data_IF_641565478527
#
_entry.id   IF_641565478527
#
_cell.length_a   1.000
_cell.length_b   1.000
_cell.length_c   1.000
_cell.angle_alpha   90.00
_cell.angle_beta   90.00
_cell.angle_gamma   90.00
#
_symmetry.space_group_name_H-M   'P 1'
#
loop_
_entity.id
_entity.type
_entity.pdbx_description
1 polymer ?
#
# COMPACT_ATOMS: atom_id res chain seq x y z
N UNK A 1 -12.86 -14.36 -1.06
CA UNK A 1 -11.87 -14.23 -0.44
C UNK A 1 -12.11 -15.61 0.25
N UNK A 2 -13.37 -15.67 1.02
CA UNK A 2 -13.55 -17.32 1.87
C UNK A 2 -14.50 -17.97 0.67
N UNK A 3 -15.09 -18.27 -0.06
CA UNK A 3 -15.38 -18.95 -1.72
C UNK A 3 -14.36 -19.27 -2.13
N UNK A 4 -13.14 -18.88 -2.69
CA UNK A 4 -12.34 -19.12 -3.05
C UNK A 4 -11.35 -19.88 -2.25
N UNK A 5 -11.69 -19.93 -1.19
CA UNK A 5 -10.48 -20.89 0.05
C UNK A 5 -11.47 -22.37 -0.38
N UNK A 6 -12.80 -21.91 0.07
CA UNK A 6 -13.43 -22.95 0.37
C UNK A 6 -13.62 -23.74 -0.99
N UNK A 7 -13.73 -23.62 -2.04
CA UNK A 7 -13.70 -24.15 -3.21
C UNK A 7 -12.02 -24.69 -3.49
N UNK A 8 -11.38 -24.19 -3.70
CA UNK A 8 -9.88 -24.88 -3.62
C UNK A 8 -9.50 -25.45 -2.37
N UNK A 9 -10.14 -25.24 -1.01
CA UNK A 9 -10.05 -26.58 -0.09
C UNK A 9 -10.79 -28.24 -1.07
N UNK A 10 -12.08 -28.14 -1.70
CA UNK A 10 -12.45 -29.15 -1.82
C UNK A 10 -12.42 -29.58 -3.32
N UNK A 11 -11.38 -28.81 -4.05
CA UNK A 11 -10.37 -29.74 -5.20
C UNK A 11 -9.00 -30.20 -4.95
N UNK A 12 -9.03 -29.88 -3.43
CA UNK A 12 -7.37 -29.86 -3.41
C UNK A 12 -6.28 -28.93 -4.03
N UNK A 13 -6.54 -27.75 -4.36
CA UNK A 13 -5.70 -27.51 -5.33
C UNK A 13 -4.99 -26.16 -4.58
N UNK A 14 -3.64 -26.19 -4.46
CA UNK A 14 -2.65 -25.07 -3.49
C UNK A 14 -3.23 -23.72 -3.99
N UNK A 15 -3.43 -22.75 -2.97
CA UNK A 15 -3.34 -21.46 -2.66
C UNK A 15 -2.23 -20.51 -2.43
N UNK A 16 -2.11 -19.38 -3.39
CA UNK A 16 -1.65 -18.55 -2.86
C UNK A 16 -2.35 -17.69 -1.65
N UNK A 17 -2.20 -18.19 -0.35
CA UNK A 17 -2.71 -16.85 0.90
C UNK A 17 -2.02 -15.34 0.78
N UNK A 18 -0.88 -15.25 0.62
CA UNK A 18 -0.13 -13.99 0.29
C UNK A 18 -0.61 -13.00 -0.88
N UNK A 19 -1.01 -13.78 -1.76
CA UNK A 19 -1.41 -12.67 -2.92
C UNK A 19 -3.04 -12.56 -2.59
N UNK A 20 -3.82 -13.85 -2.30
CA UNK A 20 -5.53 -13.30 -2.28
C UNK A 20 -5.43 -12.44 -0.79
N UNK A 21 -4.46 -12.47 0.40
CA UNK A 21 -4.53 -11.55 1.00
C UNK A 21 -4.40 -9.96 0.99
N UNK A 22 -3.35 -9.92 0.17
CA UNK A 22 -2.66 -8.47 -0.71
C UNK A 22 -3.96 -8.15 -1.40
N UNK A 23 -4.29 -9.06 -2.48
CA UNK A 23 -5.38 -8.34 -3.17
C UNK A 23 -6.98 -7.39 -2.16
N UNK A 24 -6.98 -8.59 -1.33
CA UNK A 24 -7.93 -7.98 -0.31
C UNK A 24 -7.67 -6.71 0.37
N UNK A 25 -6.57 -6.26 0.68
CA UNK A 25 -5.80 -5.58 1.79
C UNK A 25 -6.13 -4.27 0.95
N UNK A 26 -5.42 -4.09 -0.67
CA UNK A 26 -5.21 -3.55 -1.86
C UNK A 26 -7.30 -2.86 -2.05
N UNK A 27 -7.94 -3.60 -1.64
CA UNK A 27 -9.41 -3.89 -2.05
C UNK A 27 -10.06 -3.01 -0.73
N UNK A 28 -9.86 -3.27 0.32
CA UNK A 28 -9.74 -2.14 1.74
C UNK A 28 -9.69 -0.99 1.40
N UNK A 29 -7.86 -0.56 1.02
CA UNK A 29 -7.19 0.63 1.30
C UNK A 29 -7.99 1.45 0.42
N UNK A 30 -8.44 0.77 -0.71
CA UNK A 30 -9.04 1.64 -2.18
C UNK A 30 -10.36 1.97 -1.29
N UNK A 31 -10.99 1.20 -1.25
CA UNK A 31 -12.03 1.36 -0.81
C UNK A 31 -12.54 2.42 0.07
N UNK A 32 -12.13 2.42 1.34
CA UNK A 32 -11.63 3.48 2.68
C UNK A 32 -11.00 4.35 2.11
N UNK A 33 -10.00 4.73 1.80
CA UNK A 33 -9.01 5.88 1.41
C UNK A 33 -9.32 6.64 0.43
N UNK A 34 -10.35 6.24 -0.73
CA UNK A 34 -10.51 6.75 -2.01
C UNK A 34 -11.85 6.35 -2.24
N UNK A 35 -12.82 7.27 -1.50
CA UNK A 35 -14.14 7.92 -1.71
C UNK A 35 -14.33 7.53 -2.66
N UNK A 36 -14.91 6.65 -3.45
CA UNK A 36 -15.78 5.85 -4.38
C UNK A 36 -15.32 6.69 -5.95
N UNK A 37 -15.08 7.73 -6.18
CA UNK A 37 -15.40 8.58 -7.24
C UNK A 37 -14.04 9.38 -8.25
N UNK A 38 -13.10 9.84 -7.51
CA UNK A 38 -11.77 10.91 -7.67
C UNK A 38 -10.48 9.65 -8.29
N UNK A 39 -10.12 8.53 -7.81
CA UNK A 39 -8.83 8.59 -7.27
C UNK A 39 -8.54 7.24 -8.56
N UNK A 40 -9.60 6.69 -9.08
CA UNK A 40 -9.56 5.74 -9.89
C UNK A 40 -9.01 5.82 -12.06
N UNK A 41 -9.01 7.46 -11.98
CA UNK A 41 -8.20 7.44 -13.30
C UNK A 41 -6.78 8.36 -12.84
N UNK A 42 -6.57 8.79 -11.66
CA UNK A 42 -5.18 9.27 -11.98
C UNK A 42 -4.01 8.57 -10.90
N UNK A 43 -4.44 7.59 -10.24
CA UNK A 43 -3.60 6.52 -9.71
C UNK A 43 -3.83 5.34 -10.44
N UNK A 44 -3.00 4.94 -11.39
CA UNK A 44 -2.99 3.68 -12.09
C UNK A 44 -2.92 2.42 -11.24
N UNK A 45 -4.25 1.39 -11.42
CA UNK A 45 -4.12 0.29 -10.59
C UNK A 45 -2.99 -0.21 -10.66
N UNK A 46 -2.14 -0.43 -11.19
CA UNK A 46 -1.51 -0.81 -11.02
C UNK A 46 0.00 -0.58 -10.22
N UNK A 47 0.36 0.96 -9.88
CA UNK A 47 1.82 1.42 -9.68
C UNK A 47 0.37 1.38 -7.67
N UNK A 48 -0.85 2.11 -7.62
CA UNK A 48 -1.23 1.59 -6.30
C UNK A 48 -1.02 0.36 -5.75
N UNK A 49 -1.01 -0.96 -6.54
CA UNK A 49 -0.82 -2.16 -6.17
C UNK A 49 0.63 -2.61 -5.82
N UNK A 50 1.85 -2.20 -6.50
CA UNK A 50 3.13 -1.98 -6.72
C UNK A 50 3.31 -0.87 -5.75
N UNK A 51 3.11 0.12 -4.69
CA UNK A 51 3.27 1.11 -3.99
C UNK A 51 3.00 0.13 -2.88
N UNK A 52 1.83 -0.25 -2.36
CA UNK A 52 1.42 -1.02 -1.74
C UNK A 52 1.78 -2.19 -1.07
N UNK A 53 2.47 -3.22 -2.45
CA UNK A 53 3.41 -4.17 -2.06
C UNK A 53 4.84 -3.79 -1.63
N UNK A 54 5.52 -2.96 -2.19
CA UNK A 54 6.84 -2.27 -1.53
C UNK A 54 6.64 -1.48 -0.11
N UNK A 55 5.58 -1.24 0.37
CA UNK A 55 5.09 -0.89 1.90
C UNK A 55 5.25 -1.90 2.43
N UNK A 56 4.42 -2.90 2.06
CA UNK A 56 4.50 -3.92 2.84
C UNK A 56 5.52 -5.22 2.94
N UNK A 57 6.24 -5.33 1.48
CA UNK A 57 7.64 -5.52 2.29
C UNK A 57 8.75 -5.28 3.23
N UNK A 58 8.51 -3.62 2.84
CA UNK A 58 9.44 -3.10 3.37
C UNK A 58 9.35 -2.68 4.88
N UNK A 59 7.90 -3.11 5.47
CA UNK A 59 7.70 -3.28 6.98
C UNK A 59 7.93 -4.86 7.19
N UNK A 60 8.09 -5.43 6.63
CA UNK A 60 8.66 -7.00 6.80
C UNK A 60 9.92 -7.19 6.81
N UNK A 61 10.82 -6.50 6.40
CA UNK A 61 12.43 -6.00 6.06
C UNK A 61 12.80 -5.89 7.49
N UNK A 62 14.00 -6.78 7.82
CA UNK A 62 14.54 -6.05 8.99
C UNK A 62 15.84 -5.64 8.53
N UNK A 63 15.61 -4.02 9.48
CA UNK A 63 16.41 -3.21 9.28
C UNK A 63 17.77 -3.20 10.42
N UNK A 64 19.60 -3.45 10.24
CA UNK A 64 20.32 -3.63 10.68
C UNK A 64 20.33 -2.23 12.83
N UNK A 65 19.77 -1.23 11.94
CA UNK A 65 19.71 -0.01 12.61
C UNK A 65 18.76 -0.57 13.58
N UNK A 66 17.91 -1.18 13.65
CA UNK A 66 16.75 -1.38 14.75
C UNK A 66 17.44 -2.52 15.86
N UNK A 67 18.80 -3.26 15.28
CA UNK A 67 19.03 -3.85 16.23
C UNK A 67 21.10 -3.58 16.51
N UNK A 68 21.08 -2.59 15.87
CA UNK A 68 22.91 -2.17 16.07
C UNK A 68 22.62 -0.29 15.94
N UNK A 69 22.83 0.00 17.11
CA UNK A 69 22.58 1.78 17.05
C UNK A 69 23.39 2.75 16.49
N UNK A 70 24.76 2.15 16.89
CA UNK A 70 25.73 2.57 16.31
C UNK A 70 26.28 2.35 14.56
N UNK A 71 25.63 1.33 14.18
CA UNK A 71 26.56 0.94 12.86
C UNK A 71 25.36 0.16 12.10
N UNK A 72 24.37 0.07 12.22
CA UNK A 72 23.14 -0.62 11.02
C UNK A 72 22.74 0.21 10.75
N UNK A 73 22.84 1.75 10.99
CA UNK A 73 22.31 2.94 10.04
C UNK A 73 23.48 2.75 8.78
N UNK A 74 24.59 2.64 8.89
CA UNK A 74 25.58 2.12 7.74
C UNK A 74 25.11 1.55 7.22
N UNK A 75 25.31 -0.07 7.92
CA UNK A 75 25.39 -1.15 7.21
C UNK A 75 23.27 -1.11 6.31
N UNK A 76 22.19 -0.86 6.52
CA UNK A 76 21.42 -0.40 5.88
C UNK A 76 21.71 0.43 4.56
N UNK A 77 22.58 1.45 4.68
CA UNK A 77 22.70 2.10 3.75
C UNK A 77 23.21 1.66 2.65
N UNK A 78 24.61 0.30 2.58
CA UNK A 78 25.09 -0.43 1.73
C UNK A 78 24.27 -1.37 1.41
N UNK A 79 22.98 -1.77 2.26
CA UNK A 79 22.50 -3.66 1.87
C UNK A 79 21.15 -2.63 0.44
N UNK A 80 21.21 -1.02 0.23
CA UNK A 80 20.00 -0.41 -0.50
C UNK A 80 18.69 -0.19 0.10
N UNK A 81 18.58 -1.11 1.54
CA UNK A 81 16.97 -0.80 2.39
C UNK A 81 17.08 0.24 2.59
N UNK A 82 17.41 1.44 3.12
CA UNK A 82 17.29 2.53 3.37
C UNK A 82 17.00 3.35 2.50
N UNK A 83 17.60 3.25 0.74
CA UNK A 83 17.08 3.95 -0.09
C UNK A 83 15.43 3.23 -0.37
N UNK A 84 15.58 2.11 -0.57
CA UNK A 84 14.35 1.73 -0.52
C UNK A 84 13.14 2.03 0.44
N UNK A 85 13.33 2.68 1.69
CA UNK A 85 12.49 2.79 2.51
C UNK A 85 12.26 4.16 2.21
N UNK A 86 13.22 5.01 2.16
CA UNK A 86 12.75 6.83 1.84
C UNK A 86 11.63 6.85 0.16
N UNK A 87 12.64 5.82 -0.61
CA UNK A 87 11.40 5.77 -1.99
C UNK A 87 9.92 5.45 -1.83
N UNK A 88 9.62 4.33 -0.65
CA UNK A 88 8.66 3.93 -0.77
C UNK A 88 7.77 4.93 0.73
N UNK A 89 8.40 5.79 1.40
CA UNK A 89 7.73 6.69 2.30
C UNK A 89 7.58 8.22 1.41
N UNK A 90 8.04 8.41 0.30
CA UNK A 90 7.91 9.10 -0.55
C UNK A 90 6.96 9.35 -1.68
N UNK A 91 6.50 7.90 -2.04
CA UNK A 91 5.71 7.24 -3.11
C UNK A 91 3.96 7.69 -2.43
N UNK A 92 4.18 7.04 -0.65
CA UNK A 92 3.09 6.95 -0.17
C UNK A 92 2.88 8.23 0.32
N UNK A 93 3.48 9.82 0.65
CA UNK A 93 3.14 10.69 0.68
C UNK A 93 2.56 11.22 -0.16
N UNK A 94 2.64 11.00 -1.18
CA UNK A 94 2.56 11.78 -2.74
C UNK A 94 0.85 11.16 -2.80
N UNK A 95 0.69 9.66 -2.39
CA UNK A 95 -0.59 8.95 -2.42
C UNK A 95 -1.48 9.97 -1.64
N UNK A 96 -1.15 10.12 0.06
CA UNK A 96 -1.52 11.04 0.92
C UNK A 96 -2.40 12.65 0.72
N UNK A 97 -1.05 13.04 -0.06
CA UNK A 97 -1.35 14.37 -0.38
C UNK A 97 -2.65 14.13 -1.48
N UNK A 98 -2.40 13.58 -2.59
CA UNK A 98 -3.93 13.30 -3.47
C UNK A 98 -4.92 12.97 -2.62
N UNK A 99 -4.98 12.14 -1.86
CA UNK A 99 -6.30 11.46 -1.18
C UNK A 99 -6.72 12.72 -0.23
N UNK A 100 -5.72 13.61 0.20
CA UNK A 100 -6.49 14.77 1.15
C UNK A 100 -6.79 15.49 0.35
N UNK A 101 -6.39 16.09 -1.03
CA UNK A 101 -6.57 17.00 -1.80
C UNK A 101 -7.72 16.68 -2.58
N UNK A 102 -7.91 15.50 -3.07
CA UNK A 102 -9.22 14.95 -3.26
C UNK A 102 -10.48 15.06 -2.25
N UNK A 103 -10.42 14.87 -0.96
CA UNK A 103 -10.87 14.90 -0.09
C UNK A 103 -11.39 16.65 0.27
N UNK A 104 -10.80 17.03 0.56
CA UNK A 104 -10.98 18.62 0.56
C UNK A 104 -11.70 19.30 -0.91
N UNK A 105 -11.27 18.78 -1.55
CA UNK A 105 -12.32 19.45 -3.04
C UNK A 105 -13.82 18.67 -2.83
N UNK A 106 -14.08 17.39 -2.91
CA UNK A 106 -15.30 16.90 -2.64
C UNK A 106 -15.84 17.84 -1.54
N UNK A 107 -15.39 18.05 -0.35
CA UNK A 107 -16.08 19.44 0.58
C UNK A 107 -16.76 20.59 0.05
N UNK A 108 -15.66 21.12 -1.15
CA UNK A 108 -15.94 22.12 -1.45
C UNK A 108 -17.20 22.00 -2.39
N UNK A 109 -17.49 21.30 -3.44
CA UNK A 109 -18.02 21.04 -4.28
C UNK A 109 -19.76 20.78 -3.88
N UNK A 110 -19.71 20.09 -2.12
CA UNK A 110 -21.01 19.67 -1.29
C UNK A 110 -21.49 21.18 -0.73
N UNK A 111 -20.42 22.24 -0.19
CA UNK A 111 -20.54 23.46 0.09
C UNK A 111 -21.27 24.67 -0.93
N UNK A 112 -20.80 24.45 -2.42
CA UNK A 112 -21.40 25.41 -3.50
C UNK A 112 -22.76 25.23 -3.98
N UNK A 113 -23.45 23.57 -3.48
CA UNK A 113 -24.10 22.77 -4.38
C UNK A 113 -25.64 23.17 -3.41
N UNK A 114 -25.19 23.75 -2.00
CA UNK A 114 -26.42 24.09 -1.38
C UNK A 114 -26.33 25.26 -0.83
#
# INVERSE_FOLDING_TARGET
>A
MIESISQSSAYETPINLTQKMMALTIHIIREVALCKSALDKQLGTNKFQELVHEAFSIMGSFFAFDFFPYVGYIIDKTTGLHGRLEKTFRDLDLLYQKVIDDHLHIERHVKLGS
#
